data_IF_037671596437
#
_entry.id   IF_037671596437
#
_cell.length_a   1.000
_cell.length_b   1.000
_cell.length_c   1.000
_cell.angle_alpha   90.00
_cell.angle_beta   90.00
_cell.angle_gamma   90.00
#
_symmetry.space_group_name_H-M   'P 1'
#
loop_
_entity.id
_entity.type
_entity.pdbx_description
1 polymer ?
#
# COMPACT_ATOMS: atom_id res chain seq x y z
N UNK A 1 -0.52 0.20 -25.96
CA UNK A 1 -1.45 -1.21 -25.70
C UNK A 1 -0.59 -2.45 -26.15
N UNK A 2 0.51 -3.29 -25.94
CA UNK A 2 0.78 -4.20 -26.76
C UNK A 2 -0.05 -5.16 -27.06
N UNK A 3 -0.17 -5.71 -27.89
CA UNK A 3 -1.19 -6.47 -28.85
C UNK A 3 -0.41 -8.28 -28.38
N UNK A 4 1.01 -7.88 -27.64
CA UNK A 4 1.19 -9.31 -26.84
C UNK A 4 0.40 -9.81 -25.37
N UNK A 5 -0.58 -8.74 -24.58
CA UNK A 5 -1.05 -9.27 -23.67
C UNK A 5 -2.26 -9.87 -24.01
N UNK A 6 -3.09 -9.30 -25.30
CA UNK A 6 -4.15 -9.73 -25.53
C UNK A 6 -4.11 -11.64 -26.15
N UNK A 7 -2.89 -11.57 -26.79
CA UNK A 7 -2.11 -13.34 -27.02
C UNK A 7 -2.14 -14.06 -26.42
N UNK A 8 -1.83 -13.11 -25.16
CA UNK A 8 -1.52 -13.91 -23.26
C UNK A 8 -2.56 -14.39 -23.09
N UNK A 9 -3.48 -13.19 -22.47
CA UNK A 9 -4.52 -13.66 -22.56
C UNK A 9 -5.73 -14.40 -22.82
N UNK A 10 -6.03 -14.42 -24.27
CA UNK A 10 -6.49 -15.69 -25.27
C UNK A 10 -5.91 -16.81 -25.20
N UNK A 11 -5.03 -17.02 -24.70
CA UNK A 11 -3.86 -18.34 -24.38
C UNK A 11 -4.08 -18.94 -23.49
N UNK A 12 -4.69 -17.84 -21.91
CA UNK A 12 -4.67 -18.13 -21.05
C UNK A 12 -6.18 -18.50 -20.30
N UNK A 13 -6.83 -17.71 -21.42
CA UNK A 13 -8.17 -17.96 -21.45
C UNK A 13 -8.79 -19.60 -21.99
N UNK A 14 -7.76 -19.75 -23.11
CA UNK A 14 -8.39 -20.92 -24.27
C UNK A 14 -7.29 -22.04 -23.69
N UNK A 15 -6.26 -21.81 -22.84
CA UNK A 15 -6.18 -23.35 -22.21
C UNK A 15 -6.60 -23.36 -20.88
N UNK A 16 -6.97 -22.36 -20.17
CA UNK A 16 -7.77 -22.58 -19.02
C UNK A 16 -9.58 -22.83 -18.79
N UNK A 17 -9.76 -22.86 -20.27
CA UNK A 17 -11.20 -23.80 -21.05
C UNK A 17 -11.68 -25.12 -20.91
N UNK A 18 -10.10 -25.74 -20.81
CA UNK A 18 -9.93 -27.30 -21.32
C UNK A 18 -9.37 -28.10 -19.88
N UNK A 19 -8.91 -27.36 -18.97
CA UNK A 19 -7.64 -28.40 -18.05
C UNK A 19 -7.89 -28.41 -16.45
N UNK A 20 -8.91 -27.57 -15.83
CA UNK A 20 -8.87 -27.14 -14.81
C UNK A 20 -9.84 -26.66 -14.37
N UNK A 21 -10.90 -26.96 -13.19
CA UNK A 21 -12.16 -26.91 -12.01
C UNK A 21 -13.03 -25.87 -11.96
N UNK A 22 -13.23 -25.07 -13.27
CA UNK A 22 -13.71 -23.24 -13.58
C UNK A 22 -14.33 -23.67 -11.72
N UNK A 23 -15.18 -24.35 -11.61
CA UNK A 23 -16.46 -24.39 -10.52
C UNK A 23 -15.88 -24.10 -9.68
N UNK A 24 -14.61 -24.80 -8.82
CA UNK A 24 -14.27 -24.67 -7.53
C UNK A 24 -13.66 -23.13 -7.07
N UNK A 25 -13.04 -22.25 -8.24
CA UNK A 25 -12.86 -21.29 -8.34
C UNK A 25 -13.93 -20.36 -8.20
N UNK A 26 -15.15 -20.25 -8.89
CA UNK A 26 -16.56 -19.68 -8.39
C UNK A 26 -17.17 -19.87 -7.78
N UNK A 27 -17.29 -21.06 -7.19
CA UNK A 27 -17.79 -21.01 -5.48
C UNK A 27 -16.96 -20.14 -4.55
N UNK A 28 -15.61 -20.06 -4.34
CA UNK A 28 -15.05 -19.23 -3.78
C UNK A 28 -14.81 -17.60 -4.35
N UNK A 29 -15.11 -17.31 -5.13
CA UNK A 29 -15.48 -16.09 -5.59
C UNK A 29 -17.29 -15.40 -4.82
N UNK A 30 -17.81 -16.69 -5.27
CA UNK A 30 -18.97 -16.26 -4.66
C UNK A 30 -19.00 -16.23 -3.12
N UNK A 31 -17.90 -16.87 -2.19
CA UNK A 31 -18.09 -16.45 -0.51
C UNK A 31 -17.31 -15.15 -0.79
N UNK A 32 -16.38 -14.27 -1.60
CA UNK A 32 -16.16 -13.31 -1.66
C UNK A 32 -16.83 -11.98 -1.88
N UNK A 33 -17.86 -12.11 -2.61
CA UNK A 33 -19.05 -11.56 -3.51
C UNK A 33 -20.19 -11.59 -2.64
N UNK A 34 -20.69 -12.70 -1.64
CA UNK A 34 -21.56 -12.93 -0.76
C UNK A 34 -21.69 -11.36 0.15
N UNK A 35 -22.58 -10.42 0.14
CA UNK A 35 -22.72 -9.39 1.35
C UNK A 35 -22.54 -9.92 2.32
N UNK A 36 -21.79 -10.28 3.08
CA UNK A 36 -21.95 -9.93 4.77
C UNK A 36 -22.15 -9.04 4.87
N UNK A 37 -23.66 -8.88 5.23
CA UNK A 37 -24.67 -7.81 5.82
C UNK A 37 -24.02 -6.77 6.00
N UNK A 38 -23.40 -5.66 5.31
CA UNK A 38 -23.10 -4.29 5.62
C UNK A 38 -23.99 -3.92 7.02
N UNK A 39 -23.90 -3.80 8.43
CA UNK A 39 -24.71 -3.16 8.87
C UNK A 39 -25.39 -2.03 8.23
N UNK A 40 -26.41 -1.45 7.74
CA UNK A 40 -26.81 -0.12 7.39
C UNK A 40 -27.20 0.21 8.65
N UNK A 41 -26.14 0.96 9.29
CA UNK A 41 -25.98 1.98 10.31
C UNK A 41 -25.84 3.16 9.05
N UNK A 42 -26.65 4.45 8.82
CA UNK A 42 -26.80 5.17 8.28
C UNK A 42 -25.12 6.17 8.83
N UNK A 43 -24.73 6.12 7.80
CA UNK A 43 -23.20 7.26 7.72
C UNK A 43 -23.96 8.63 8.28
N UNK A 44 -23.35 9.09 9.71
CA UNK A 44 -24.16 10.44 9.97
C UNK A 44 -23.08 10.87 9.79
N UNK A 45 -22.81 11.72 9.17
CA UNK A 45 -22.25 12.87 8.46
C UNK A 45 -22.31 14.35 9.59
N UNK A 46 -21.87 14.00 10.01
CA UNK A 46 -21.05 14.90 11.46
C UNK A 46 -22.10 14.91 12.52
N UNK A 47 -21.84 14.28 13.39
CA UNK A 47 -21.97 15.00 15.05
C UNK A 47 -20.95 14.38 16.24
N UNK A 48 -19.70 15.25 16.10
CA UNK A 48 -19.18 15.29 17.37
C UNK A 48 -19.33 14.47 18.45
N UNK A 49 -18.52 13.45 19.13
CA UNK A 49 -18.60 13.73 20.87
C UNK A 49 -16.86 12.54 21.00
N UNK A 50 -16.08 13.62 21.66
CA UNK A 50 -14.66 13.75 22.20
C UNK A 50 -14.70 12.53 23.64
N UNK A 51 -13.89 11.48 23.79
CA UNK A 51 -13.21 11.49 24.61
C UNK A 51 -13.33 9.88 25.81
N UNK A 52 -12.11 8.87 25.64
CA UNK A 52 -11.37 8.71 26.84
C UNK A 52 -10.83 7.15 26.10
N UNK A 53 -9.45 6.34 26.05
CA UNK A 53 -8.06 7.15 26.66
C UNK A 53 -7.08 7.65 25.61
N UNK A 54 -6.38 8.65 26.23
CA UNK A 54 -5.42 8.86 25.14
C UNK A 54 -3.78 7.64 25.70
N UNK A 55 -3.54 7.64 24.78
CA UNK A 55 -1.82 7.47 24.60
C UNK A 55 -1.45 8.63 24.13
N UNK A 56 -0.41 9.38 24.46
CA UNK A 56 0.12 10.88 24.43
C UNK A 56 -0.12 11.07 23.38
N UNK A 57 -1.02 12.28 23.57
CA UNK A 57 -0.87 13.14 21.90
C UNK A 57 -0.12 13.26 20.93
N UNK A 58 -0.45 11.96 19.94
CA UNK A 58 -0.01 11.94 18.44
C UNK A 58 -0.34 13.22 17.91
N UNK A 59 0.09 14.25 17.62
CA UNK A 59 -0.08 15.40 16.76
C UNK A 59 -0.85 14.94 15.40
N UNK A 60 -2.00 15.37 15.13
CA UNK A 60 -2.49 14.99 13.67
C UNK A 60 -1.52 14.96 12.28
N UNK A 61 -1.05 13.71 12.56
CA UNK A 61 -0.20 13.50 11.22
C UNK A 61 -0.78 13.11 9.86
N UNK A 62 -0.84 13.83 9.23
CA UNK A 62 -1.69 13.73 7.59
C UNK A 62 -0.32 13.36 6.92
N UNK A 63 -1.04 12.16 6.02
CA UNK A 63 0.19 11.29 5.29
C UNK A 63 0.49 11.37 4.72
N UNK A 64 2.14 11.96 4.15
CA UNK A 64 2.54 12.37 3.02
C UNK A 64 2.28 11.23 1.44
N UNK A 65 2.36 11.54 0.17
CA UNK A 65 2.04 10.63 -0.46
C UNK A 65 3.78 10.29 -1.13
N UNK A 66 4.31 9.16 -0.03
CA UNK A 66 5.76 8.66 -0.15
C UNK A 66 5.92 8.24 -1.29
N UNK A 67 4.87 7.26 -1.89
CA UNK A 67 5.46 7.08 -3.39
C UNK A 67 5.71 8.29 -4.19
N UNK A 68 5.39 9.39 -3.73
CA UNK A 68 6.13 10.29 -5.55
C UNK A 68 7.69 10.08 -5.23
N UNK A 69 8.32 9.68 -4.28
CA UNK A 69 10.17 9.13 -3.62
C UNK A 69 10.22 8.22 -4.95
N UNK A 70 10.95 8.34 -6.11
CA UNK A 70 11.90 7.33 -7.05
C UNK A 70 11.95 5.96 -6.24
N UNK A 71 11.33 4.74 -6.28
CA UNK A 71 11.76 3.52 -5.59
C UNK A 71 10.92 2.97 -4.51
N UNK A 72 10.22 4.34 -3.78
CA UNK A 72 9.39 3.95 -2.69
C UNK A 72 7.62 3.28 -3.57
N UNK A 73 7.28 2.34 -3.91
CA UNK A 73 6.41 1.59 -4.28
C UNK A 73 5.08 1.29 -2.91
N UNK A 74 4.38 0.73 -3.55
CA UNK A 74 3.01 0.29 -2.32
C UNK A 74 3.90 -0.79 -1.55
N UNK A 75 4.40 -1.57 -1.33
CA UNK A 75 4.76 -2.40 -0.59
C UNK A 75 5.99 -1.98 -0.11
N UNK A 76 6.76 -0.92 -0.20
CA UNK A 76 7.76 -0.05 0.79
C UNK A 76 6.79 0.96 1.52
N UNK A 77 6.04 1.61 1.31
CA UNK A 77 5.22 2.37 1.58
C UNK A 77 4.55 1.92 2.99
N UNK A 78 3.85 0.61 2.58
CA UNK A 78 3.26 -0.31 3.60
C UNK A 78 4.07 -0.58 4.81
N UNK A 79 5.74 -1.28 4.49
CA UNK A 79 6.78 -1.23 5.50
C UNK A 79 7.18 0.14 6.58
N UNK A 80 7.16 1.10 5.46
CA UNK A 80 7.34 2.31 6.00
C UNK A 80 6.47 3.11 7.14
N UNK A 81 5.02 2.98 7.03
CA UNK A 81 4.21 2.93 7.47
C UNK A 81 3.85 1.92 8.35
N UNK A 82 3.76 0.91 8.46
CA UNK A 82 4.05 0.07 9.46
C UNK A 82 4.84 0.08 11.19
N UNK A 83 5.97 0.57 10.59
CA UNK A 83 7.18 1.00 10.76
C UNK A 83 7.12 2.32 11.38
N UNK A 84 5.55 3.35 11.53
CA UNK A 84 5.69 4.32 12.33
C UNK A 84 5.94 5.70 10.70
N UNK A 85 6.10 5.49 9.74
CA UNK A 85 6.96 6.45 8.88
C UNK A 85 5.68 6.97 8.32
N UNK A 86 4.83 8.23 7.90
CA UNK A 86 3.98 8.31 7.66
C UNK A 86 4.00 9.73 6.50
N UNK A 87 5.08 10.31 6.70
CA UNK A 87 5.72 12.17 6.53
C UNK A 87 6.93 11.85 5.95
N UNK A 88 7.04 12.86 4.80
CA UNK A 88 8.18 12.99 4.16
C UNK A 88 9.37 13.17 4.86
N UNK A 89 8.95 14.43 6.35
CA UNK A 89 9.69 14.79 7.32
C UNK A 89 10.14 13.91 8.09
N UNK A 90 9.75 12.45 8.66
CA UNK A 90 10.21 11.12 9.17
C UNK A 90 11.01 10.51 8.31
N UNK A 91 10.80 10.11 6.88
CA UNK A 91 11.46 9.72 6.43
C UNK A 91 12.97 10.25 5.72
N UNK A 92 12.65 11.50 6.11
CA UNK A 92 13.94 12.45 5.85
C UNK A 92 15.05 12.42 6.83
N UNK A 93 14.57 12.40 7.93
CA UNK A 93 14.99 11.83 9.27
C UNK A 93 16.07 10.70 9.82
N UNK A 94 15.40 9.66 8.72
CA UNK A 94 15.89 8.67 8.85
C UNK A 94 17.36 8.33 8.61
N UNK A 95 18.62 7.69 9.11
CA UNK A 95 19.71 7.13 8.37
C UNK A 95 19.35 6.07 7.24
N UNK A 96 20.62 6.12 6.34
CA UNK A 96 20.22 5.36 5.19
C UNK A 96 20.28 3.70 5.86
N UNK A 97 20.55 3.63 7.15
CA UNK A 97 20.92 2.12 7.77
C UNK A 97 19.44 1.77 8.32
N UNK A 98 18.86 2.46 8.93
CA UNK A 98 17.48 2.39 9.79
C UNK A 98 16.55 2.39 8.40
N UNK A 99 16.71 3.07 7.30
CA UNK A 99 15.71 2.63 6.15
C UNK A 99 15.80 1.00 5.74
N UNK A 100 17.03 0.67 5.61
CA UNK A 100 17.26 -0.36 5.02
C UNK A 100 17.05 -1.21 5.74
N UNK A 101 17.45 -1.14 7.09
CA UNK A 101 16.63 -2.33 8.21
C UNK A 101 14.84 -2.10 8.54
N UNK A 102 14.37 -0.94 8.13
CA UNK A 102 12.73 -1.07 7.80
C UNK A 102 12.52 -1.43 6.58
N UNK A 103 13.17 -1.69 5.14
CA UNK A 103 12.44 -1.65 3.82
C UNK A 103 13.31 -2.91 3.00
N UNK A 104 14.51 -3.38 3.89
CA UNK A 104 14.99 -3.92 3.51
C UNK A 104 16.06 -3.74 2.40
N UNK A 105 17.14 -5.03 2.58
CA UNK A 105 18.07 -4.58 1.49
C UNK A 105 17.93 -4.47 -0.38
N UNK A 106 16.77 -5.28 -0.25
CA UNK A 106 15.91 -5.15 -2.26
C UNK A 106 15.69 -4.46 -2.61
N UNK A 107 15.96 -2.54 -1.81
CA UNK A 107 15.23 -1.60 -2.71
C UNK A 107 17.08 -0.67 -3.55
N UNK A 108 18.06 -1.17 -2.92
CA UNK A 108 19.23 -1.13 -3.80
C UNK A 108 19.20 -1.54 -5.17
N UNK A 109 18.09 -2.06 -5.46
CA UNK A 109 17.85 -3.07 -6.53
C UNK A 109 17.71 -2.04 -7.47
N UNK A 110 16.83 -0.41 -6.88
CA UNK A 110 16.01 0.71 -7.91
C UNK A 110 16.46 1.24 -7.21
N UNK A 111 16.72 1.66 -6.58
CA UNK A 111 17.29 2.86 -5.71
C UNK A 111 18.27 3.11 -4.67
N UNK A 112 18.90 3.81 -4.04
CA UNK A 112 20.08 3.67 -3.11
C UNK A 112 19.18 5.34 -2.25
N UNK A 113 19.47 4.03 -1.16
CA UNK A 113 19.07 4.91 0.22
C UNK A 113 19.32 6.14 0.65
N UNK A 114 19.91 6.71 0.28
CA UNK A 114 20.57 8.22 0.40
C UNK A 114 19.92 8.70 -0.51
N UNK A 115 19.30 8.55 -1.76
CA UNK A 115 18.48 9.39 -2.98
C UNK A 115 17.69 9.44 -2.28
N UNK A 116 16.62 8.23 -1.59
CA UNK A 116 15.49 8.55 -1.18
C UNK A 116 14.94 9.79 -0.40
N UNK A 117 16.24 9.37 0.64
CA UNK A 117 16.26 10.41 2.01
C UNK A 117 16.84 11.88 1.79
N UNK A 118 17.45 12.39 0.59
CA UNK A 118 17.33 13.60 -0.58
C UNK A 118 16.31 14.23 -0.83
N UNK A 119 15.77 12.80 -1.44
CA UNK A 119 14.35 13.45 -2.28
C UNK A 119 13.50 13.83 -0.91
N UNK A 120 13.15 13.02 -0.03
CA UNK A 120 12.48 13.23 1.13
C UNK A 120 12.57 14.80 1.19
N UNK A 121 14.10 15.21 1.53
CA UNK A 121 14.28 16.60 1.94
C UNK A 121 14.12 17.52 1.23
N UNK A 122 13.63 17.14 -0.18
CA UNK A 122 13.44 18.07 -0.84
C UNK A 122 11.85 18.61 -1.28
N UNK A 123 10.87 17.11 -0.64
CA UNK A 123 9.66 17.15 -0.74
C UNK A 123 8.64 17.66 0.30
N UNK A 124 10.12 17.90 1.27
CA UNK A 124 9.39 18.33 2.64
C UNK A 124 9.27 20.37 2.22
N UNK A 125 9.65 20.81 1.11
CA UNK A 125 10.03 21.93 1.14
C UNK A 125 8.69 23.10 0.31
#
# INVERSE_FOLDING_TARGET
MSRLILIIIGFVAGWFLKDSNWEEWMEKLKSYFEPQEAPKKPIPLLEEKEAKAAPPKVDEVFPDPLEKIKGIGPVIKTKLNDNGVFTFAQLAALTPKELEEIVGSGIKRFTDEEAIISEAKKLMR
#
